data_IF_745775376717
#
_entry.id   IF_745775376717
#
_cell.length_a   1.000
_cell.length_b   1.000
_cell.length_c   1.000
_cell.angle_alpha   90.00
_cell.angle_beta   90.00
_cell.angle_gamma   90.00
#
_symmetry.space_group_name_H-M   'P 1'
#
loop_
_entity.id
_entity.type
_entity.pdbx_description
1 polymer ?
#
# COMPACT_ATOMS: atom_id res chain seq x y z
N UNK A 1 11.54 28.32 11.18
CA UNK A 1 10.01 27.86 11.62
C UNK A 1 9.20 28.16 10.51
N UNK A 2 7.55 27.17 10.41
CA UNK A 2 7.32 26.48 9.42
C UNK A 2 8.11 25.73 8.22
N UNK A 3 8.22 24.48 8.85
CA UNK A 3 8.45 23.53 7.38
C UNK A 3 7.60 23.49 6.75
N UNK A 4 7.85 23.68 5.54
CA UNK A 4 7.32 23.69 4.37
C UNK A 4 6.27 22.40 3.91
N UNK A 5 5.06 21.91 4.48
CA UNK A 5 4.48 20.83 4.01
C UNK A 5 4.66 20.10 2.40
N UNK A 6 5.91 19.53 2.23
CA UNK A 6 5.86 18.69 0.74
C UNK A 6 4.69 18.56 0.06
N UNK A 7 4.34 19.52 -0.56
CA UNK A 7 3.33 19.46 -1.54
C UNK A 7 2.42 18.51 -1.90
N UNK A 8 1.73 17.72 -1.57
CA UNK A 8 1.23 16.35 -1.86
C UNK A 8 0.05 16.68 -2.69
N UNK A 9 0.48 16.27 -4.40
CA UNK A 9 -0.12 16.63 -5.67
C UNK A 9 -1.21 15.90 -6.49
N UNK A 10 -1.89 14.92 -5.47
CA UNK A 10 -2.71 13.60 -6.13
C UNK A 10 -4.05 13.92 -5.65
N UNK A 11 -4.94 15.15 -4.84
CA UNK A 11 -5.69 14.87 -4.65
C UNK A 11 -7.25 13.65 -4.76
N UNK A 12 -7.39 13.91 -6.15
CA UNK A 12 -7.93 12.57 -6.25
C UNK A 12 -7.85 11.17 -6.20
N UNK A 13 -6.68 10.89 -6.17
CA UNK A 13 -5.74 9.53 -5.99
C UNK A 13 -6.33 9.22 -4.37
N UNK A 14 -6.24 10.30 -3.44
CA UNK A 14 -6.88 10.06 -2.15
C UNK A 14 -7.35 10.04 -2.20
N UNK A 15 -8.93 10.87 -2.38
CA UNK A 15 -9.94 10.82 -1.69
C UNK A 15 -10.61 9.32 -2.78
N UNK A 16 -10.16 9.08 -3.75
CA UNK A 16 -10.10 7.27 -4.25
C UNK A 16 -9.72 6.66 -3.28
N UNK A 17 -8.96 6.54 -2.87
CA UNK A 17 -8.40 5.95 -2.19
C UNK A 17 -8.95 5.69 -0.55
N UNK A 18 -9.33 6.84 0.11
CA UNK A 18 -10.64 6.52 1.22
C UNK A 18 -11.56 6.42 1.23
N UNK A 19 -11.83 6.82 -0.20
CA UNK A 19 -13.78 6.09 -0.70
C UNK A 19 -13.92 4.23 -0.54
N UNK A 20 -12.81 3.99 -1.42
CA UNK A 20 -12.28 2.19 -1.14
C UNK A 20 -12.26 1.85 0.12
N UNK A 21 -10.87 2.52 0.95
CA UNK A 21 -11.00 1.95 2.31
C UNK A 21 -12.42 2.09 3.26
N UNK A 22 -13.27 3.03 3.04
CA UNK A 22 -14.39 2.73 4.01
C UNK A 22 -15.63 2.08 3.00
N UNK A 23 -15.43 1.85 1.95
CA UNK A 23 -16.45 0.46 1.33
C UNK A 23 -15.95 -0.61 1.88
N UNK A 24 -14.41 -0.74 1.71
CA UNK A 24 -14.18 -2.03 2.43
C UNK A 24 -14.22 -2.47 3.75
N UNK A 25 -14.27 -1.23 4.59
CA UNK A 25 -14.48 -1.66 5.90
C UNK A 25 -15.72 -1.53 6.57
N UNK A 26 -16.55 -0.77 5.76
CA UNK A 26 -18.30 -1.32 5.63
C UNK A 26 -18.32 -2.94 5.15
N UNK A 27 -17.84 -3.39 4.46
CA UNK A 27 -17.84 -4.85 4.06
C UNK A 27 -17.54 -5.58 5.41
N UNK A 28 -16.51 -5.38 6.27
CA UNK A 28 -16.18 -5.75 7.43
C UNK A 28 -17.33 -6.17 8.34
N UNK A 29 -17.88 -4.94 8.52
CA UNK A 29 -18.90 -4.97 9.70
C UNK A 29 -20.86 -5.58 8.86
N UNK A 30 -20.53 -6.33 7.80
CA UNK A 30 -21.65 -6.86 7.46
C UNK A 30 -21.75 -8.24 7.95
N UNK A 31 -22.71 -8.97 8.98
CA UNK A 31 -22.41 -10.06 9.74
C UNK A 31 -22.39 -11.48 8.49
N UNK A 32 -21.35 -12.16 8.40
CA UNK A 32 -21.19 -12.66 6.52
C UNK A 32 -22.17 -13.94 7.00
N UNK A 33 -23.80 -13.67 6.28
CA UNK A 33 -24.45 -14.47 5.90
C UNK A 33 -24.08 -15.94 4.98
N UNK A 34 -23.62 -16.62 5.45
CA UNK A 34 -22.97 -17.93 5.32
C UNK A 34 -21.92 -18.05 4.15
N UNK A 35 -20.78 -19.02 4.47
CA UNK A 35 -19.49 -18.83 3.77
C UNK A 35 -20.21 -19.13 2.39
N UNK A 36 -20.94 -18.79 1.28
CA UNK A 36 -20.31 -19.22 -0.04
C UNK A 36 -18.96 -19.56 -0.39
N UNK A 37 -18.76 -20.59 -0.89
CA UNK A 37 -17.68 -21.16 -1.90
C UNK A 37 -17.15 -20.00 -2.28
N UNK A 38 -17.47 -19.27 -2.70
CA UNK A 38 -16.75 -18.04 -4.10
C UNK A 38 -16.61 -17.15 -3.10
N UNK A 39 -16.62 -16.52 -1.45
CA UNK A 39 -16.24 -15.65 -0.70
C UNK A 39 -14.62 -15.83 -0.33
N UNK A 40 -14.17 -16.79 -0.35
CA UNK A 40 -12.46 -16.94 0.08
C UNK A 40 -11.11 -16.60 -0.99
N UNK A 41 -11.67 -16.19 -2.58
CA UNK A 41 -10.63 -16.20 -3.59
C UNK A 41 -10.24 -15.10 -3.93
N UNK A 42 -11.18 -13.71 -3.74
CA UNK A 42 -11.18 -12.45 -4.20
C UNK A 42 -9.99 -11.68 -3.03
N UNK A 43 -9.75 -11.97 -1.53
CA UNK A 43 -8.85 -11.61 -0.63
C UNK A 43 -7.73 -11.63 -0.73
N UNK A 44 -7.55 -13.16 -1.40
CA UNK A 44 -5.77 -13.76 -1.42
C UNK A 44 -4.80 -12.51 -2.49
N UNK A 45 -5.26 -12.08 -2.91
CA UNK A 45 -4.70 -10.53 -4.04
C UNK A 45 -4.07 -9.58 -3.59
N UNK A 46 -4.43 -9.45 -2.18
CA UNK A 46 -4.17 -7.90 -1.68
C UNK A 46 -4.23 -7.98 0.02
N UNK A 47 -2.93 -8.82 0.33
CA UNK A 47 -2.14 -8.88 1.85
C UNK A 47 -1.82 -7.64 2.42
N UNK A 48 -2.17 -6.47 1.91
CA UNK A 48 -1.88 -5.26 2.26
C UNK A 48 -3.45 -4.66 3.13
N UNK A 49 -4.59 -5.15 2.50
CA UNK A 49 -5.88 -5.09 3.24
C UNK A 49 -6.12 -6.06 4.67
N UNK A 50 -5.38 -7.00 4.42
CA UNK A 50 -5.45 -8.22 5.75
C UNK A 50 -4.67 -6.78 6.97
N UNK A 51 -4.64 -5.80 7.10
CA UNK A 51 -4.05 -4.79 7.93
C UNK A 51 -5.25 -3.81 8.03
N UNK A 52 -6.15 -3.61 7.48
CA UNK A 52 -7.42 -3.13 7.34
C UNK A 52 -8.48 -3.43 8.58
N UNK A 53 -8.29 -2.81 9.88
CA UNK A 53 -8.85 -3.60 10.70
C UNK A 53 -10.85 -3.11 10.50
N UNK A 54 -11.76 -3.64 11.32
CA UNK A 54 -12.98 -2.79 11.36
C UNK A 54 -13.35 -2.06 11.54
N UNK A 55 -12.53 -0.86 12.23
CA UNK A 55 -12.90 0.50 12.84
C UNK A 55 -11.57 1.07 11.56
N UNK A 56 -12.00 0.82 10.38
CA UNK A 56 -10.84 1.03 9.34
C UNK A 56 -9.38 1.70 9.58
N UNK A 57 -8.87 1.29 10.21
CA UNK A 57 -7.54 1.79 10.21
C UNK A 57 -6.95 0.68 9.42
N UNK A 58 -5.73 1.76 8.34
CA UNK A 58 -4.51 0.96 8.21
C UNK A 58 -3.23 0.96 8.93
N UNK A 59 -2.99 -0.69 9.40
CA UNK A 59 -2.46 -1.13 9.99
C UNK A 59 -0.96 -1.02 10.04
N UNK A 60 -0.40 -1.03 8.99
CA UNK A 60 1.02 -0.90 8.14
C UNK A 60 0.70 0.06 6.82
N UNK A 61 2.68 0.59 6.35
CA UNK A 61 2.52 1.54 5.33
C UNK A 61 1.88 0.89 3.88
N UNK A 62 1.65 -0.73 3.93
CA UNK A 62 1.22 -1.09 2.86
C UNK A 62 -0.20 -0.83 2.46
N UNK A 63 -0.60 -0.60 3.47
CA UNK A 63 -2.23 -0.69 3.25
C UNK A 63 -2.82 0.66 2.43
N UNK A 64 -2.34 1.84 2.83
CA UNK A 64 -2.50 3.24 2.03
C UNK A 64 -1.69 2.87 0.47
N UNK A 65 -0.75 2.18 0.43
CA UNK A 65 0.44 1.76 -0.71
C UNK A 65 -0.51 0.71 -1.55
N UNK A 66 -1.27 0.15 -1.08
CA UNK A 66 -2.11 -1.39 -1.41
C UNK A 66 -2.74 -0.50 -2.39
N UNK A 67 -3.71 0.32 -1.91
CA UNK A 67 -4.89 0.86 -2.06
C UNK A 67 -4.62 1.59 -3.76
N UNK A 68 -3.36 2.60 -3.53
CA UNK A 68 -2.94 3.66 -4.65
C UNK A 68 -2.31 2.28 -5.76
N UNK A 69 -1.85 1.37 -5.49
CA UNK A 69 -1.36 0.56 -6.45
C UNK A 69 -2.11 -0.09 -7.22
N UNK A 70 -3.62 -0.17 -6.39
CA UNK A 70 -4.81 -1.31 -6.91
C UNK A 70 -5.12 -0.03 -7.99
N UNK A 71 -5.34 0.77 -7.51
CA UNK A 71 -6.16 2.49 -7.81
C UNK A 71 -5.49 2.77 -9.37
N UNK A 72 -4.41 2.53 -9.46
CA UNK A 72 -3.38 3.07 -10.75
C UNK A 72 -3.37 1.31 -11.48
N UNK A 73 -3.69 0.59 -11.43
CA UNK A 73 -3.70 -0.36 -12.00
C UNK A 73 -1.59 -1.37 -11.68
N UNK A 74 -1.17 -0.77 -11.07
CA UNK A 74 0.10 -1.70 -10.80
C UNK A 74 -0.05 -3.29 -10.58
N UNK A 75 0.46 -3.43 -10.80
CA UNK A 75 1.04 -5.27 -10.42
C UNK A 75 2.24 -5.63 -9.74
N UNK A 76 1.61 -6.47 -8.29
CA UNK A 76 2.39 -6.59 -7.58
C UNK A 76 3.43 -7.89 -8.16
N UNK A 77 4.88 -7.81 -7.74
CA UNK A 77 5.60 -8.60 -7.82
C UNK A 77 4.96 -10.53 -7.28
N UNK A 78 3.96 -10.31 -6.56
CA UNK A 78 3.61 -11.38 -5.22
C UNK A 78 1.57 -11.74 -5.69
N UNK A 79 1.72 -13.08 -6.20
CA UNK A 79 0.11 -13.09 -6.71
C UNK A 79 -0.09 -14.04 -5.08
N UNK A 80 -0.98 -14.48 -4.16
CA UNK A 80 -1.82 -15.38 -3.48
C UNK A 80 -2.97 -16.02 -4.30
N UNK A 81 -2.59 -17.41 -4.44
CA UNK A 81 -4.12 -18.51 -4.61
C UNK A 81 -4.03 -19.44 -4.00
N UNK A 82 -5.25 -19.88 -4.07
CA UNK A 82 -5.31 -21.76 -3.41
C UNK A 82 -4.02 -22.75 -3.17
N UNK A 83 -3.56 -22.26 -4.22
CA UNK A 83 -2.30 -23.24 -4.28
C UNK A 83 -1.29 -22.59 -3.87
N UNK A 84 -1.24 -21.98 -2.84
CA UNK A 84 0.06 -20.84 -2.57
C UNK A 84 0.33 -19.59 -3.07
N UNK A 85 1.35 -19.18 -2.55
CA UNK A 85 2.15 -17.98 -3.09
C UNK A 85 3.12 -17.89 -3.87
N UNK A 86 3.06 -16.96 -5.28
CA UNK A 86 3.49 -16.93 -6.17
C UNK A 86 4.75 -15.67 -5.78
N UNK A 87 5.42 -15.97 -6.67
CA UNK A 87 6.54 -14.74 -7.09
C UNK A 87 6.71 -14.52 -8.96
N UNK A 88 6.44 -14.18 -9.17
CA UNK A 88 6.34 -13.51 -10.43
C UNK A 88 5.59 -14.85 -11.31
N UNK A 89 4.96 -15.52 -10.95
CA UNK A 89 4.12 -16.54 -11.34
C UNK A 89 4.97 -17.89 -10.99
N UNK A 90 6.06 -18.34 -10.23
CA UNK A 90 6.34 -18.89 -9.45
C UNK A 90 5.63 -19.91 -8.40
N UNK A 91 5.80 -20.54 -7.94
CA UNK A 91 4.97 -21.15 -6.53
C UNK A 91 6.53 -21.24 -5.63
N UNK A 92 6.30 -20.37 -4.75
CA UNK A 92 7.05 -20.18 -3.50
C UNK A 92 7.77 -21.33 -2.74
N UNK A 93 8.52 -22.11 -2.67
CA UNK A 93 8.26 -23.26 -1.41
C UNK A 93 8.49 -23.15 -0.18
N UNK A 94 8.70 -21.78 0.32
CA UNK A 94 8.35 -21.51 1.70
C UNK A 94 8.80 -20.03 1.72
N UNK A 95 7.70 -19.84 2.53
CA UNK A 95 7.09 -18.35 2.80
C UNK A 95 8.21 -17.66 4.00
N UNK A 96 9.09 -18.52 4.51
CA UNK A 96 9.84 -17.63 5.90
C UNK A 96 10.05 -16.28 5.69
N UNK A 97 9.90 -15.45 4.84
CA UNK A 97 10.71 -14.34 4.92
C UNK A 97 9.54 -13.84 4.01
N UNK A 98 8.77 -12.65 4.45
CA UNK A 98 7.71 -12.03 3.84
C UNK A 98 8.12 -10.58 3.15
N UNK A 99 9.43 -9.95 3.10
CA UNK A 99 9.43 -8.67 2.63
C UNK A 99 9.38 -8.53 0.91
N UNK A 100 9.35 -9.44 0.41
CA UNK A 100 8.64 -9.26 -1.06
C UNK A 100 7.66 -9.00 -1.45
N UNK A 101 6.64 -8.86 -0.20
CA UNK A 101 4.92 -8.51 0.23
C UNK A 101 4.99 -6.87 -0.45
N UNK A 102 6.43 -6.20 -0.05
CA UNK A 102 6.25 -5.12 -0.16
C UNK A 102 6.92 -4.20 -1.58
N UNK A 103 6.24 -5.83 -2.63
CA UNK A 103 6.99 -4.81 -3.94
C UNK A 103 6.52 -5.14 -4.94
N UNK A 104 5.90 -4.22 -5.91
CA UNK A 104 5.64 -4.20 -7.28
C UNK A 104 6.42 -4.18 -8.64
N UNK A 105 6.11 -5.14 -9.32
CA UNK A 105 6.93 -5.07 -10.85
C UNK A 105 7.03 -3.76 -11.51
N UNK A 106 8.30 -3.48 -12.09
CA UNK A 106 8.87 -2.07 -12.19
C UNK A 106 7.63 -1.84 -13.58
N UNK A 107 7.24 -0.47 -13.61
CA UNK A 107 7.08 0.08 -15.04
C UNK A 107 8.03 1.05 -15.60
N UNK A 108 7.66 1.52 -16.92
CA UNK A 108 8.19 2.80 -17.54
C UNK A 108 8.28 3.70 -16.95
N UNK A 109 7.24 4.26 -16.44
CA UNK A 109 7.45 5.47 -15.10
C UNK A 109 8.04 5.62 -13.89
N UNK A 110 8.82 4.51 -13.62
CA UNK A 110 9.36 4.02 -11.76
C UNK A 110 10.67 4.77 -12.36
N UNK A 111 11.35 5.23 -11.76
CA UNK A 111 12.85 5.70 -11.73
C UNK A 111 14.03 4.87 -11.77
N UNK A 112 14.52 4.73 -12.52
CA UNK A 112 15.52 3.54 -12.35
C UNK A 112 16.26 3.53 -10.94
N UNK A 113 16.61 4.93 -10.04
CA UNK A 113 17.39 4.70 -8.84
C UNK A 113 16.35 3.72 -7.38
N UNK A 114 15.00 3.64 -8.23
CA UNK A 114 14.00 2.91 -7.39
C UNK A 114 14.07 1.82 -7.55
N UNK A 115 14.10 1.40 -8.92
CA UNK A 115 13.93 0.14 -9.72
C UNK A 115 15.05 -0.54 -8.64
N UNK A 116 14.69 -2.11 -8.23
CA UNK A 116 15.94 -3.51 -7.81
C UNK A 116 15.37 -4.47 -8.54
N UNK A 117 16.38 -5.58 -8.60
CA UNK A 117 15.75 -6.79 -9.35
C UNK A 117 15.68 -7.62 -8.37
N UNK A 118 14.48 -8.68 -8.09
CA UNK A 118 14.52 -9.54 -7.25
C UNK A 118 14.05 -10.76 -7.87
N UNK A 119 14.70 -11.89 -8.05
CA UNK A 119 14.74 -13.31 -9.15
C UNK A 119 13.71 -13.06 -10.42
N UNK A 120 14.96 -11.90 -10.83
CA UNK A 120 15.42 -11.27 -12.29
C UNK A 120 14.24 -10.88 -12.38
N UNK A 121 13.22 -10.13 -11.81
CA UNK A 121 12.17 -9.13 -11.84
C UNK A 121 12.48 -8.03 -11.60
N UNK A 122 12.54 -6.80 -12.31
CA UNK A 122 12.82 -5.58 -12.13
C UNK A 122 11.22 -4.99 -11.51
N UNK A 123 11.65 -4.58 -10.13
CA UNK A 123 10.94 -4.38 -9.00
C UNK A 123 11.11 -3.23 -7.75
N UNK A 124 9.93 -2.54 -7.38
CA UNK A 124 9.57 -1.17 -6.90
C UNK A 124 9.46 -1.46 -5.53
N UNK A 125 9.83 -0.45 -4.23
CA UNK A 125 8.88 -0.96 -3.38
C UNK A 125 7.51 -0.26 -3.48
N UNK A 126 6.26 -1.14 -3.02
CA UNK A 126 4.83 -0.46 -2.94
C UNK A 126 4.83 1.31 -2.14
N UNK A 127 5.42 1.32 -1.06
CA UNK A 127 5.31 2.55 -0.21
C UNK A 127 6.03 4.06 -1.08
N UNK A 128 7.32 3.37 -2.10
CA UNK A 128 7.53 4.37 -2.80
C UNK A 128 6.98 4.94 -3.63
N UNK A 129 6.69 3.67 -4.59
CA UNK A 129 5.88 4.04 -5.88
C UNK A 129 4.22 4.99 -5.27
N UNK A 130 3.60 4.92 -4.10
CA UNK A 130 2.43 5.14 -3.84
C UNK A 130 2.51 6.18 -3.32
N UNK A 131 3.78 7.18 -2.70
CA UNK A 131 4.28 8.26 -2.21
C UNK A 131 4.46 9.04 -3.83
N UNK A 132 5.12 8.59 -4.39
CA UNK A 132 5.60 9.15 -5.99
C UNK A 132 4.18 9.32 -6.70
N UNK A 133 3.25 8.52 -6.61
CA UNK A 133 1.90 8.99 -7.18
C UNK A 133 0.86 9.88 -6.59
N UNK A 134 1.41 10.00 -5.66
CA UNK A 134 0.36 11.04 -4.64
C UNK A 134 0.93 12.32 -4.44
N UNK A 135 2.69 11.98 -5.53
CA UNK A 135 3.28 13.23 -4.98
C UNK A 135 3.80 13.77 -4.21
N UNK A 136 4.16 13.15 -3.03
CA UNK A 136 5.06 13.23 -1.50
C UNK A 136 6.18 12.54 -2.18
N UNK A 137 7.30 13.98 -1.46
CA UNK A 137 8.61 13.29 -1.32
C UNK A 137 8.66 12.25 0.24
N UNK A 138 9.25 11.51 0.19
CA UNK A 138 10.00 11.12 1.26
C UNK A 138 10.75 12.14 2.47
N UNK A 139 10.12 12.07 3.53
CA UNK A 139 10.56 12.79 4.62
C UNK A 139 12.08 12.52 4.92
N UNK A 140 13.30 13.00 4.39
CA UNK A 140 14.44 12.82 4.98
C UNK A 140 14.64 13.05 5.92
N UNK A 141 14.60 12.20 7.36
CA UNK A 141 15.36 12.82 8.28
C UNK A 141 17.12 12.62 8.12
N UNK A 142 17.70 13.53 7.58
CA UNK A 142 19.28 13.26 7.75
C UNK A 142 19.66 13.05 9.36
N UNK A 143 20.41 12.26 9.39
CA UNK A 143 21.46 11.24 10.56
C UNK A 143 20.49 10.39 11.09
N UNK A 144 21.32 9.03 10.83
CA UNK A 144 21.39 8.23 12.03
C UNK A 144 20.60 7.66 13.00
N UNK A 145 19.41 6.37 12.62
CA UNK A 145 19.27 6.02 13.49
C UNK A 145 17.41 5.14 13.05
N UNK A 146 18.37 3.78 13.48
CA UNK A 146 17.39 2.58 13.38
C UNK A 146 16.39 2.30 12.51
N UNK A 147 16.45 1.33 11.31
CA UNK A 147 15.47 0.74 10.83
C UNK A 147 14.24 0.63 11.32
N UNK A 148 12.65 1.77 11.44
CA UNK A 148 11.95 1.89 12.23
C UNK A 148 11.00 3.20 11.60
N UNK A 149 10.07 2.95 10.87
CA UNK A 149 8.83 3.72 10.04
C UNK A 149 9.43 5.43 9.72
N UNK A 150 10.53 5.84 10.03
CA UNK A 150 10.09 7.35 10.17
C UNK A 150 10.53 8.17 9.31
N UNK A 151 11.25 7.68 8.26
CA UNK A 151 11.51 8.22 7.18
C UNK A 151 10.42 8.23 5.79
N UNK A 152 9.29 7.52 6.61
CA UNK A 152 8.01 7.68 5.93
C UNK A 152 7.36 8.74 5.96
N UNK A 153 6.52 9.20 5.16
CA UNK A 153 5.55 9.94 5.04
C UNK A 153 4.76 10.06 5.69
N UNK A 154 3.78 10.72 6.88
CA UNK A 154 2.80 10.31 7.59
C UNK A 154 1.95 9.74 7.49
N UNK A 155 1.34 9.90 5.92
CA UNK A 155 0.04 8.83 5.30
C UNK A 155 0.82 7.62 5.64
N UNK A 156 2.16 7.23 5.22
CA UNK A 156 2.23 5.63 5.22
C UNK A 156 2.96 5.11 6.33
N UNK A 157 2.84 6.01 7.41
CA UNK A 157 3.21 5.17 8.97
C UNK A 157 2.08 4.59 9.23
N UNK A 158 2.31 3.13 10.07
CA UNK A 158 1.35 2.31 10.12
C UNK A 158 0.32 2.77 11.23
N UNK A 159 -0.69 2.61 11.40
CA UNK A 159 -1.72 3.20 12.30
C UNK A 159 -2.70 4.11 12.10
N UNK A 160 -2.77 4.75 10.89
CA UNK A 160 -3.59 5.79 10.01
C UNK A 160 -5.07 5.29 9.78
N UNK A 161 -5.90 5.78 10.97
CA UNK A 161 -7.35 5.90 10.58
C UNK A 161 -8.04 6.80 9.15
N UNK A 162 -9.33 6.10 8.87
CA UNK A 162 -10.09 6.69 7.92
C UNK A 162 -9.97 8.73 7.61
N UNK A 163 -9.93 9.02 9.70
CA UNK A 163 -10.13 10.38 9.74
C UNK A 163 -8.59 11.35 9.44
N UNK A 164 -8.08 10.34 9.60
CA UNK A 164 -6.15 11.12 9.35
C UNK A 164 -6.32 10.98 8.47
N UNK A 165 -6.81 10.14 7.25
CA UNK A 165 -6.39 9.98 5.69
C UNK A 165 -7.47 11.21 5.05
N UNK A 166 -8.56 11.73 5.89
CA UNK A 166 -9.59 12.99 5.77
C UNK A 166 -9.27 13.62 6.09
N UNK A 167 -8.00 13.99 6.87
CA UNK A 167 -7.76 15.47 7.70
C UNK A 167 -6.28 15.80 6.64
N UNK A 168 -5.64 14.59 6.29
CA UNK A 168 -4.84 15.11 4.96
C UNK A 168 -5.15 15.07 3.98
N UNK A 169 -6.30 14.37 3.82
CA UNK A 169 -7.28 15.39 2.43
C UNK A 169 -7.51 16.57 2.21
N UNK A 170 -8.32 17.12 3.70
CA UNK A 170 -8.50 18.62 3.47
C UNK A 170 -7.50 19.35 3.27
N UNK A 171 -6.14 19.00 3.36
CA UNK A 171 -4.58 19.99 3.59
C UNK A 171 -4.12 20.02 2.08
N UNK A 172 -4.80 19.27 1.13
CA UNK A 172 -4.32 19.29 -0.86
C UNK A 172 -4.98 20.68 -0.98
N UNK A 173 -4.26 21.25 -1.47
CA UNK A 173 -4.69 22.36 -2.71
C UNK A 173 -6.05 21.20 -3.88
N UNK A 174 -7.59 22.23 -3.88
CA UNK A 174 -8.23 21.50 -4.84
C UNK A 174 -7.74 21.96 -6.54
#
# INVERSE_FOLDING_TARGET
MMLETARLRNRPLLAAIIARIQNDTAALERPSEAPSDESFTAWQQCFWREFLTHEGRCGTALCVAGYAIELTGGKWLTTRTQEGLFLAGELLPNHTTYWWLEYVLADETDPESEVTVIEGHRAVQAKDRAMRLLGLEPTRHDEDQDEDDSDLHPLFRGGNTLDDLRAWLGRLPD
#
